data_IF_519288915551
#
_entry.id   IF_519288915551
#
_cell.length_a   1.000
_cell.length_b   1.000
_cell.length_c   1.000
_cell.angle_alpha   90.00
_cell.angle_beta   90.00
_cell.angle_gamma   90.00
#
_symmetry.space_group_name_H-M   'P 1'
#
loop_
_entity.id
_entity.type
_entity.pdbx_description
1 polymer ?
#
# COMPACT_ATOMS: atom_id res chain seq x y z
N UNK A 1 8.20 -11.89 -7.78
CA UNK A 1 7.69 -11.82 -6.50
C UNK A 1 6.77 -11.70 -6.51
N UNK A 2 5.45 -11.46 -7.26
CA UNK A 2 4.37 -11.54 -7.52
C UNK A 2 3.91 -13.04 -7.67
N UNK A 3 5.18 -13.74 -7.95
CA UNK A 3 5.07 -14.96 -7.99
C UNK A 3 4.32 -16.19 -6.31
N UNK A 4 5.24 -15.46 -5.61
CA UNK A 4 5.48 -15.50 -4.32
C UNK A 4 4.18 -15.30 -3.66
N UNK A 5 3.57 -14.09 -4.05
CA UNK A 5 2.33 -13.68 -3.31
C UNK A 5 1.03 -14.42 -3.90
N UNK A 6 0.44 -14.94 -3.01
CA UNK A 6 -0.85 -16.01 -3.18
C UNK A 6 -1.99 -15.70 -2.21
N UNK A 7 -2.83 -14.50 -2.75
CA UNK A 7 -3.85 -13.92 -1.72
C UNK A 7 -4.83 -15.14 -1.61
N UNK A 8 -5.33 -15.07 -0.27
CA UNK A 8 -6.16 -16.25 -0.02
C UNK A 8 -7.89 -15.76 -0.62
N UNK A 9 -7.90 -14.49 -0.69
CA UNK A 9 -9.21 -13.29 -0.44
C UNK A 9 -9.49 -12.12 -1.51
N UNK A 10 -10.11 -11.41 -1.19
CA UNK A 10 -9.77 -10.32 -2.15
C UNK A 10 -9.22 -9.20 -0.87
N UNK A 11 -7.68 -8.96 -1.96
CA UNK A 11 -6.71 -7.84 -1.14
C UNK A 11 -7.20 -7.06 -1.93
N UNK A 12 -6.22 -5.77 -1.26
CA UNK A 12 -6.28 -4.35 -1.10
C UNK A 12 -5.22 -3.87 -2.09
N UNK A 13 -5.23 -3.56 -3.48
CA UNK A 13 -4.23 -2.50 -3.78
C UNK A 13 -4.19 -1.32 -3.75
N UNK A 14 -2.81 -0.78 -3.43
CA UNK A 14 -2.83 1.05 -3.01
C UNK A 14 -1.78 1.35 -4.59
N UNK A 15 -2.14 1.98 -5.10
CA UNK A 15 -1.05 2.71 -5.86
C UNK A 15 -0.59 3.96 -6.16
N UNK A 16 0.65 4.85 -5.87
CA UNK A 16 0.90 6.04 -5.08
C UNK A 16 0.81 6.73 -6.54
N UNK A 17 -0.06 7.82 -6.55
CA UNK A 17 -0.64 8.47 -7.22
C UNK A 17 0.67 9.85 -7.49
N UNK A 18 0.84 10.29 -5.79
CA UNK A 18 1.65 11.29 -5.16
C UNK A 18 2.75 10.97 -4.69
N UNK A 19 3.87 11.40 -4.32
CA UNK A 19 4.91 10.69 -3.72
C UNK A 19 3.93 10.70 -2.35
N UNK A 20 4.67 9.29 -1.52
CA UNK A 20 4.09 9.53 0.14
C UNK A 20 5.51 9.51 0.73
N UNK A 21 5.20 10.20 1.84
CA UNK A 21 5.98 10.69 3.11
C UNK A 21 5.93 9.53 4.31
N UNK A 22 6.61 8.95 4.48
CA UNK A 22 6.43 7.63 5.51
C UNK A 22 7.87 7.90 6.17
N UNK A 23 7.79 8.27 7.47
CA UNK A 23 8.84 8.24 8.13
C UNK A 23 10.07 6.74 8.31
N UNK A 24 9.72 5.84 8.22
CA UNK A 24 10.70 4.70 7.66
C UNK A 24 10.80 4.62 6.02
N UNK A 25 10.81 5.46 5.43
CA UNK A 25 10.98 5.12 4.03
C UNK A 25 9.90 4.58 3.20
N UNK A 26 10.27 3.22 2.99
CA UNK A 26 9.05 2.94 1.93
C UNK A 26 7.88 2.08 2.89
N UNK A 27 8.15 1.61 4.22
CA UNK A 27 6.89 0.95 5.24
C UNK A 27 5.88 2.42 4.96
N UNK A 28 4.60 1.77 5.14
CA UNK A 28 3.64 3.02 5.59
C UNK A 28 3.64 2.77 7.16
N UNK A 29 3.49 4.15 7.65
CA UNK A 29 3.47 4.71 8.87
C UNK A 29 2.48 4.07 9.49
N UNK A 30 2.54 3.50 10.81
CA UNK A 30 2.19 2.48 11.71
C UNK A 30 2.01 0.85 11.42
N UNK A 31 2.76 0.43 10.42
CA UNK A 31 3.27 -1.01 10.41
C UNK A 31 4.79 -0.94 11.27
N UNK A 32 4.74 -2.10 11.67
CA UNK A 32 5.72 -3.04 12.24
C UNK A 32 5.37 -4.57 12.05
N UNK A 33 6.46 -4.94 12.24
CA UNK A 33 6.91 -6.56 12.09
C UNK A 33 5.94 -7.47 13.25
N UNK A 34 5.22 -8.10 13.67
CA UNK A 34 4.35 -8.85 14.09
C UNK A 34 3.82 -10.21 13.68
N UNK A 35 4.16 -11.53 14.26
CA UNK A 35 4.35 -12.78 13.35
C UNK A 35 4.48 -12.94 12.28
N UNK A 36 5.58 -12.44 11.98
CA UNK A 36 6.48 -13.06 10.94
C UNK A 36 5.88 -11.96 9.68
N UNK A 37 5.14 -11.28 9.83
CA UNK A 37 4.67 -10.14 9.06
C UNK A 37 5.06 -8.84 9.58
N UNK A 38 4.85 -7.68 8.57
CA UNK A 38 4.25 -6.25 8.36
C UNK A 38 2.91 -6.12 8.85
N UNK A 39 2.25 -5.75 9.63
CA UNK A 39 1.02 -5.57 10.15
C UNK A 39 0.89 -4.01 10.89
N UNK A 40 -0.32 -3.78 10.31
CA UNK A 40 -0.41 -1.80 10.75
C UNK A 40 -2.02 -1.53 10.06
N UNK A 41 -2.43 -0.29 11.12
CA UNK A 41 -3.75 0.32 10.03
C UNK A 41 -3.42 0.99 9.21
N UNK A 42 -4.42 1.44 8.42
CA UNK A 42 -4.57 2.04 6.87
C UNK A 42 -5.53 3.40 7.46
N UNK A 43 -5.32 4.72 6.75
CA UNK A 43 -6.16 6.04 7.28
C UNK A 43 -6.96 5.28 6.53
N UNK A 44 -8.61 5.34 6.92
CA UNK A 44 -9.71 5.46 6.55
C UNK A 44 -10.34 4.04 6.60
N UNK A 45 -9.62 3.01 6.88
CA UNK A 45 -9.84 1.65 7.29
C UNK A 45 -10.02 1.23 8.57
N UNK A 46 -10.87 0.15 8.84
CA UNK A 46 -11.17 0.05 10.40
C UNK A 46 -10.65 -1.41 10.35
N UNK A 47 -9.44 -1.48 11.17
CA UNK A 47 -8.37 -3.21 11.79
C UNK A 47 -7.22 -3.35 10.83
N UNK A 48 -7.14 -4.08 11.24
CA UNK A 48 -5.29 -4.46 11.39
C UNK A 48 -5.34 -5.21 9.83
N UNK A 49 -4.34 -4.92 8.78
CA UNK A 49 -4.13 -5.29 7.15
C UNK A 49 -2.51 -5.36 7.63
N UNK A 50 -2.11 -6.94 6.95
CA UNK A 50 -1.12 -7.14 6.55
C UNK A 50 -0.70 -6.89 4.96
N UNK A 51 0.54 -6.42 5.09
CA UNK A 51 1.61 -5.90 3.98
C UNK A 51 2.10 -7.26 3.49
N UNK A 52 1.84 -7.52 2.26
CA UNK A 52 1.99 -8.82 0.84
C UNK A 52 2.42 -8.47 0.52
N UNK A 53 2.94 -7.33 -0.18
CA UNK A 53 3.75 -7.28 -1.31
C UNK A 53 3.91 -5.85 -1.26
N UNK A 54 5.09 -4.85 -1.81
CA UNK A 54 5.54 -4.33 -2.50
C UNK A 54 5.83 -4.12 -3.48
N UNK A 55 5.83 -2.99 -4.25
CA UNK A 55 6.97 -2.31 -5.39
C UNK A 55 7.13 -1.20 -5.67
N UNK A 56 8.35 -0.76 -4.74
CA UNK A 56 8.63 0.68 -4.42
C UNK A 56 9.45 1.08 -5.91
N UNK A 57 9.31 2.03 -6.31
CA UNK A 57 10.41 2.52 -7.52
C UNK A 57 11.71 3.02 -6.67
N UNK A 58 12.78 3.59 -7.15
CA UNK A 58 13.49 4.38 -7.02
C UNK A 58 13.48 5.56 -5.73
N UNK A 59 13.26 6.22 -4.51
CA UNK A 59 13.00 6.68 -4.33
C UNK A 59 13.08 8.30 -4.83
N UNK A 60 12.22 9.30 -4.37
CA UNK A 60 12.16 10.68 -5.17
C UNK A 60 12.79 11.74 -3.63
N UNK A 61 13.18 12.81 -4.23
CA UNK A 61 13.72 13.44 -2.99
C UNK A 61 12.67 14.81 -3.42
N UNK A 62 12.62 15.46 -2.36
CA UNK A 62 11.48 16.22 -2.22
C UNK A 62 11.90 17.45 -0.96
N UNK A 63 12.03 18.70 -1.99
CA UNK A 63 12.57 19.46 -1.02
C UNK A 63 11.18 20.84 -0.66
N UNK A 64 11.11 22.28 -0.20
CA UNK A 64 10.50 22.78 -0.21
C UNK A 64 10.98 24.06 0.48
N UNK A 65 9.99 25.30 0.13
CA UNK A 65 10.43 26.21 1.13
C UNK A 65 9.47 26.46 2.42
N UNK A 66 9.99 26.89 3.51
CA UNK A 66 9.28 27.34 4.66
C UNK A 66 9.58 28.70 4.73
N UNK A 67 7.99 29.31 4.30
CA UNK A 67 7.59 30.61 3.92
C UNK A 67 8.01 31.45 5.15
N UNK A 68 7.19 30.60 6.26
CA UNK A 68 7.00 31.10 7.75
C UNK A 68 8.88 31.39 8.43
N UNK A 69 8.88 30.43 8.23
CA UNK A 69 10.74 30.45 8.48
C UNK A 69 11.85 31.28 7.51
N UNK A 70 11.40 31.21 6.38
CA UNK A 70 12.16 32.47 5.44
C UNK A 70 13.58 31.57 5.21
N UNK A 71 13.13 29.98 4.74
CA UNK A 71 14.49 28.80 4.62
C UNK A 71 13.71 27.89 4.65
N UNK A 72 15.08 27.32 3.39
CA UNK A 72 14.42 25.82 2.96
C UNK A 72 14.10 24.96 3.72
N UNK A 73 12.92 23.88 3.41
CA UNK A 73 12.16 23.00 4.42
C UNK A 73 13.65 21.94 3.94
N UNK A 74 13.98 21.06 4.79
CA UNK A 74 14.40 19.74 5.04
C UNK A 74 13.58 19.00 3.49
N UNK A 75 15.47 18.09 3.02
CA UNK A 75 14.77 17.08 1.78
C UNK A 75 14.16 16.44 2.28
N UNK A 76 12.79 15.81 1.80
CA UNK A 76 11.97 14.17 2.45
C UNK A 76 12.69 13.48 1.01
N UNK A 77 12.88 12.17 1.45
CA UNK A 77 13.33 10.89 0.95
C UNK A 77 11.04 10.30 0.67
N UNK A 78 10.91 10.45 -0.30
CA UNK A 78 9.25 9.96 -0.77
C UNK A 78 9.33 8.63 -1.61
N UNK A 79 8.61 7.70 -0.99
CA UNK A 79 7.83 6.74 -2.34
C UNK A 79 7.54 7.52 -3.29
N UNK A 80 7.84 7.01 -4.36
CA UNK A 80 7.88 7.75 -5.47
C UNK A 80 6.36 6.92 -6.11
N UNK A 81 5.78 8.15 -7.03
CA UNK A 81 4.93 8.09 -7.50
C UNK A 81 4.46 6.53 -8.34
N UNK A 82 3.62 5.88 -8.39
CA UNK A 82 3.74 4.75 -9.30
C UNK A 82 4.01 3.28 -8.44
N UNK A 83 4.61 3.91 -6.89
CA UNK A 83 4.41 2.31 -6.15
C UNK A 83 3.42 1.98 -5.77
N UNK A 84 3.36 0.38 -5.27
CA UNK A 84 2.37 -0.63 -5.41
C UNK A 84 2.11 -1.12 -4.22
N UNK A 85 1.46 -0.99 -3.32
CA UNK A 85 1.17 -1.76 -2.04
C UNK A 85 0.14 -2.68 -2.25
N UNK A 86 0.34 -4.42 -1.96
CA UNK A 86 -0.43 -5.24 -1.52
C UNK A 86 -0.95 -5.24 -0.51
N UNK A 87 -2.13 -5.41 -0.26
CA UNK A 87 -2.39 -5.56 1.53
C UNK A 87 -3.57 -6.96 1.53
N UNK A 88 -4.01 -7.16 3.14
CA UNK A 88 -4.77 -8.56 3.64
C UNK A 88 -5.57 -8.31 4.44
N UNK A 89 -6.87 -8.18 4.77
CA UNK A 89 -7.36 -7.75 6.26
C UNK A 89 -6.33 -9.13 7.10
N UNK A 90 -6.31 -8.75 8.02
CA UNK A 90 -5.23 -9.38 9.54
C UNK A 90 -6.09 -10.50 9.90
N UNK A 91 -7.87 -10.66 9.71
CA UNK A 91 -8.95 -11.70 10.09
C UNK A 91 -9.07 -12.69 8.81
N UNK A 92 -8.72 -12.17 7.95
CA UNK A 92 -8.75 -12.87 6.33
C UNK A 92 -9.89 -12.75 5.71
N UNK A 93 -10.70 -11.57 6.12
CA UNK A 93 -12.27 -10.93 5.44
C UNK A 93 -12.01 -10.36 4.07
N UNK A 94 -12.58 -10.40 3.27
CA UNK A 94 -11.92 -9.54 2.15
C UNK A 94 -12.65 -8.09 2.22
N UNK A 95 -11.84 -7.22 1.32
CA UNK A 95 -11.99 -5.32 1.20
C UNK A 95 -13.54 -5.79 0.32
N UNK A 96 -14.47 -4.73 0.67
CA UNK A 96 -14.96 -4.25 -0.08
C UNK A 96 -15.14 -3.11 -0.69
N UNK A 97 -16.03 -2.49 -1.57
CA UNK A 97 -16.37 -0.91 -1.83
C UNK A 97 -16.21 -0.07 -1.06
N UNK A 98 -16.82 0.01 0.11
CA UNK A 98 -16.59 0.64 0.98
C UNK A 98 -15.26 1.12 1.99
N UNK A 99 -14.52 0.15 1.54
CA UNK A 99 -12.71 0.26 2.20
C UNK A 99 -12.45 0.68 1.14
N UNK A 100 -12.72 0.57 -0.09
CA UNK A 100 -12.23 1.25 -1.46
C UNK A 100 -12.50 2.66 -1.14
N UNK A 101 -13.83 2.92 -1.23
CA UNK A 101 -13.98 4.17 -0.90
C UNK A 101 -13.59 5.35 0.12
N UNK A 102 -13.19 4.49 1.16
CA UNK A 102 -12.65 5.41 2.51
C UNK A 102 -10.97 5.65 2.26
N UNK A 103 -10.40 5.18 1.52
CA UNK A 103 -8.98 5.50 0.79
C UNK A 103 -8.77 6.57 -0.51
N UNK A 104 -10.00 6.55 -0.88
CA UNK A 104 -9.84 7.89 -2.03
C UNK A 104 -9.90 8.50 -1.50
N UNK A 105 -10.80 9.02 -0.32
CA UNK A 105 -11.06 10.22 0.41
C UNK A 105 -9.86 10.50 1.57
N UNK A 106 -9.07 9.14 2.12
CA UNK A 106 -8.00 9.20 2.98
C UNK A 106 -6.37 9.42 2.29
N UNK A 107 -5.08 10.17 2.60
CA UNK A 107 -4.17 10.10 2.48
C UNK A 107 -3.51 9.55 3.33
N UNK A 108 -2.10 9.02 3.02
CA UNK A 108 -1.74 8.25 3.63
C UNK A 108 -0.45 8.87 3.92
N UNK A 109 0.58 8.64 5.38
CA UNK A 109 1.76 9.08 5.67
C UNK A 109 1.60 11.30 6.00
N UNK A 110 2.91 11.07 5.64
CA UNK A 110 2.67 12.59 6.43
C UNK A 110 3.19 14.03 5.56
N UNK A 111 2.66 15.28 5.50
CA UNK A 111 2.89 16.38 4.51
C UNK A 111 1.81 16.00 3.35
N UNK A 112 0.72 15.56 3.82
CA UNK A 112 -0.57 15.24 3.05
C UNK A 112 -0.77 16.95 2.94
N UNK A 113 -0.82 17.93 3.80
CA UNK A 113 -1.63 19.30 3.47
C UNK A 113 -0.85 19.91 1.90
N UNK A 114 0.35 19.65 1.78
CA UNK A 114 0.99 19.92 0.45
C UNK A 114 0.57 18.91 -0.47
N UNK A 115 -0.29 17.73 -0.63
CA UNK A 115 -0.52 17.28 -1.95
C UNK A 115 -0.10 16.00 -1.46
N UNK A 116 1.11 15.76 -0.64
CA UNK A 116 1.50 14.18 -1.18
C UNK A 116 0.52 12.94 -0.48
N UNK A 117 1.20 11.93 -0.51
CA UNK A 117 0.19 10.68 0.09
C UNK A 117 -1.58 10.42 -0.57
N UNK A 118 -1.49 10.85 -1.38
CA UNK A 118 -2.48 10.21 -2.49
C UNK A 118 -2.32 9.20 -3.05
N UNK A 119 -3.30 8.07 -3.05
CA UNK A 119 -3.12 6.54 -3.33
C UNK A 119 -4.50 6.75 -3.94
N UNK A 120 -4.46 5.52 -4.91
CA UNK A 120 -5.52 5.18 -5.74
C UNK A 120 -5.97 3.49 -5.29
N UNK A 121 -6.98 3.29 -4.54
CA UNK A 121 -7.47 1.74 -4.38
C UNK A 121 -7.68 1.51 -5.14
N UNK A 122 -7.52 -0.15 -5.31
CA UNK A 122 -8.33 -1.28 -6.24
C UNK A 122 -8.53 -2.35 -5.22
N UNK A 123 -10.00 -3.08 -5.20
CA UNK A 123 -10.25 -4.44 -4.89
C UNK A 123 -9.30 -5.57 -5.89
N UNK A 124 -8.90 -6.66 -5.37
CA UNK A 124 -8.55 -7.65 -5.99
C UNK A 124 -8.93 -8.77 -5.92
N UNK A 125 -9.24 -9.51 -6.47
CA UNK A 125 -9.91 -11.01 -5.80
C UNK A 125 -8.33 -11.85 -6.57
N UNK A 126 -7.81 -12.94 -6.56
CA UNK A 126 -7.49 -13.67 -6.75
C UNK A 126 -7.88 -14.33 -8.20
N UNK A 127 -7.26 -14.39 -8.71
CA UNK A 127 -7.82 -15.82 -9.51
C UNK A 127 -8.20 -17.14 -9.30
N UNK A 128 -9.37 -17.78 -9.51
CA UNK A 128 -9.05 -19.25 -8.80
C UNK A 128 -8.56 -19.88 -9.61
N UNK A 129 -7.46 -20.09 -8.54
CA UNK A 129 -6.80 -21.61 -9.11
C UNK A 129 -8.14 -22.78 -8.98
N UNK A 130 -9.05 -22.80 -9.75
CA UNK A 130 -9.17 -24.22 -9.92
C UNK A 130 -7.90 -24.94 -9.79
N UNK A 131 -7.85 -25.92 -9.24
CA UNK A 131 -6.62 -26.84 -9.19
C UNK A 131 -6.58 -27.61 -10.84
N UNK A 132 -5.95 -27.37 -11.59
CA UNK A 132 -6.10 -27.68 -12.95
C UNK A 132 -5.66 -29.45 -12.49
N UNK A 133 -6.84 -29.87 -12.69
CA UNK A 133 -6.61 -31.27 -11.91
C UNK A 133 -5.09 -31.68 -12.53
N UNK A 134 -5.21 -31.48 -12.60
CA UNK A 134 -4.50 -31.31 -13.06
C UNK A 134 -4.74 -31.97 -13.60
N UNK A 135 -5.35 -31.76 -14.49
CA UNK A 135 -5.34 -31.75 -14.86
C UNK A 135 -4.64 -31.38 -15.53
N UNK A 136 -5.34 -31.36 -15.57
CA UNK A 136 -4.53 -31.01 -16.56
C UNK A 136 -3.49 -31.40 -16.26
N UNK A 137 -3.40 -31.85 -16.51
CA UNK A 137 -2.62 -31.71 -16.22
C UNK A 137 -2.10 -32.21 -17.37
N UNK A 138 -2.92 -32.79 -17.37
CA UNK A 138 -2.36 -33.07 -17.91
C UNK A 138 -2.12 -32.71 -18.81
N UNK A 139 -2.62 -32.73 -18.76
CA UNK A 139 -2.80 -32.28 -19.59
C UNK A 139 -2.09 -32.17 -20.49
N UNK A 140 -2.40 -32.83 -20.57
CA UNK A 140 -1.91 -32.19 -21.16
C UNK A 140 -1.85 -32.00 -21.51
#
# INVERSE_FOLDING_TARGET
LLEAFRPTSHGLRLVAVTPLCFEKGWLPDGFAVKEGAYRGRLPGLDGEVVLRAAFVPRPVHVSGWDMAANAPKPTSRMVAPGAVYFFERADGKPFGDTDARSLWLASVGTRTEEGFGRVVPGIWSAPRTTPRGGNDVHDE
#
